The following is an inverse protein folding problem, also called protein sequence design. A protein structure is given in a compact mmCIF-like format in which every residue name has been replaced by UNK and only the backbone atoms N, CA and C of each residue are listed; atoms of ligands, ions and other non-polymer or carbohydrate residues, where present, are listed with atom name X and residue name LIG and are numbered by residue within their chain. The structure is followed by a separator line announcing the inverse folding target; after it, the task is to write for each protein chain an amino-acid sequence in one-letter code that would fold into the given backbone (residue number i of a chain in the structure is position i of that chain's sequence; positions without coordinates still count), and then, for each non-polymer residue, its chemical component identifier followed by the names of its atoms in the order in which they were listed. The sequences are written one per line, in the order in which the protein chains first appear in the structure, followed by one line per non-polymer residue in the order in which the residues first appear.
data_IF_635754523173
#
_entry.id   IF_635754523173
#
_cell.length_a   1.000
_cell.length_b   1.000
_cell.length_c   1.000
_cell.angle_alpha   90.00
_cell.angle_beta   90.00
_cell.angle_gamma   90.00
#
_symmetry.space_group_name_H-M   'P 1'
#
loop_
_entity.id
_entity.type
_entity.pdbx_description
1 polymer ?
#
# COMPACT_ATOMS: atom_id res chain seq x y z
N UNK A 1 -5.77 8.18 0.90
CA UNK A 1 -4.01 9.29 0.55
C UNK A 1 -3.96 8.07 -0.53
N UNK A 2 -3.32 9.37 -1.31
CA UNK A 2 -1.87 9.01 -2.30
C UNK A 2 -0.75 8.05 -2.16
N UNK A 3 -0.57 7.64 -2.95
CA UNK A 3 1.02 6.78 -2.39
C UNK A 3 2.14 8.15 -2.10
N UNK A 4 1.98 9.02 -3.06
CA UNK A 4 3.09 10.13 -2.84
C UNK A 4 2.87 10.91 -1.54
N UNK A 5 1.27 11.16 -1.32
CA UNK A 5 1.18 11.80 -0.03
C UNK A 5 1.73 11.15 1.10
N UNK A 6 1.69 9.80 1.32
CA UNK A 6 1.87 9.03 2.44
C UNK A 6 3.27 8.46 2.31
N UNK A 7 4.13 8.95 1.39
CA UNK A 7 5.73 8.62 1.40
C UNK A 7 5.85 9.16 2.83
N UNK A 8 6.99 8.41 3.31
CA UNK A 8 7.41 8.95 5.00
C UNK A 8 6.48 8.73 6.42
N UNK A 9 5.45 8.12 5.77
CA UNK A 9 4.03 8.30 6.65
C UNK A 9 4.62 6.74 7.28
N UNK A 10 4.87 6.79 9.08
CA UNK A 10 4.11 5.15 9.38
C UNK A 10 2.75 5.14 9.99
N UNK A 11 1.89 4.28 9.63
CA UNK A 11 0.89 3.61 10.15
C UNK A 11 0.25 2.61 11.23
N UNK A 12 -0.14 2.75 12.25
CA UNK A 12 -0.46 1.10 12.95
C UNK A 12 -1.61 0.63 12.13
N UNK A 13 -2.35 1.31 11.89
CA UNK A 13 -3.17 0.48 10.66
C UNK A 13 -3.44 0.93 9.18
N UNK A 14 -3.17 0.17 8.27
CA UNK A 14 -2.66 0.48 7.10
C UNK A 14 -3.75 -0.51 6.45
N UNK A 15 -4.59 0.40 5.36
CA UNK A 15 -5.68 0.25 4.79
C UNK A 15 -4.79 0.86 3.13
N UNK A 16 -5.18 -0.45 2.50
CA UNK A 16 -3.78 -0.24 1.06
C UNK A 16 -5.31 -0.43 0.38
N UNK A 17 -5.10 -0.06 -1.13
CA UNK A 17 -5.98 -0.33 -2.24
C UNK A 17 -4.82 -0.50 -3.61
N UNK A 18 -4.65 -2.02 -3.98
CA UNK A 18 -3.37 -2.38 -4.54
C UNK A 18 -3.58 -1.97 -6.10
N UNK A 19 -5.23 -2.31 -6.16
CA UNK A 19 -5.60 -1.81 -8.06
C UNK A 19 -5.60 -0.69 -8.59
N UNK A 20 -5.51 0.52 -7.77
CA UNK A 20 -4.72 1.57 -8.15
C UNK A 20 -3.51 2.11 -8.58
N UNK A 21 -2.35 1.04 -8.28
CA UNK A 21 -0.91 0.82 -7.83
C UNK A 21 -0.66 0.36 -9.73
N UNK A 22 0.17 1.60 -10.18
CA UNK A 22 0.88 1.26 -11.36
C UNK A 22 1.97 1.09 -11.64
N UNK A 23 2.36 1.21 -10.56
CA UNK A 23 4.40 1.16 -10.86
C UNK A 23 4.98 0.27 -8.99
N UNK A 24 6.00 0.06 -9.69
CA UNK A 24 6.51 -0.67 -8.18
C UNK A 24 6.85 -0.25 -7.19
N UNK A 25 7.19 1.09 -7.55
CA UNK A 25 7.63 2.19 -6.53
C UNK A 25 6.40 2.73 -5.61
N UNK A 26 4.86 2.60 -6.52
CA UNK A 26 3.58 2.68 -5.79
C UNK A 26 3.15 1.76 -4.48
N UNK A 27 3.79 0.60 -5.27
CA UNK A 27 3.59 -0.73 -4.36
C UNK A 27 4.36 -0.91 -3.37
N UNK A 28 5.56 -0.77 -3.29
CA UNK A 28 6.53 -0.45 -2.66
C UNK A 28 6.03 0.97 -1.53
N UNK A 29 5.54 1.62 -1.49
CA UNK A 29 5.31 2.70 -0.97
C UNK A 29 4.20 2.54 0.05
N UNK A 30 3.09 1.82 -0.59
CA UNK A 30 2.23 1.68 -0.33
C UNK A 30 2.32 0.27 1.26
N UNK A 31 2.90 -0.33 0.92
CA UNK A 31 3.34 -1.82 1.77
C UNK A 31 4.54 -1.43 3.08
N UNK A 32 5.08 -0.71 2.70
CA UNK A 32 5.84 0.28 3.60
C UNK A 32 5.35 0.91 4.69
N UNK A 33 4.47 1.39 5.01
CA UNK A 33 3.93 2.51 5.74
C UNK A 33 3.70 1.70 7.08
N UNK A 34 3.53 0.31 6.92
CA UNK A 34 2.81 -0.63 7.92
C UNK A 34 4.45 -1.54 8.72
N UNK A 35 4.15 -1.37 10.19
CA UNK A 35 5.34 -1.87 10.74
C UNK A 35 5.18 -3.53 10.96
N UNK A 36 3.84 -3.90 10.50
CA UNK A 36 3.45 -5.34 10.88
C UNK A 36 1.99 -5.77 9.87
N UNK A 37 2.60 -7.27 9.88
CA UNK A 37 1.17 -7.45 8.99
C UNK A 37 -0.18 -7.39 9.04
N UNK A 38 -0.18 -7.66 10.44
CA UNK A 38 -1.80 -7.72 11.40
C UNK A 38 -2.49 -6.03 11.15
N UNK A 39 -1.49 -5.12 11.18
CA UNK A 39 -2.14 -3.65 10.84
C UNK A 39 -2.35 -3.71 9.15
N UNK A 40 -1.64 -4.34 8.49
CA UNK A 40 -2.13 -4.63 7.30
C UNK A 40 -3.15 -4.43 5.98
N UNK A 41 -4.33 -3.51 5.79
CA UNK A 41 -5.70 -4.12 5.03
C UNK A 41 -5.27 -4.07 3.49
N UNK A 42 -5.23 -5.03 3.12
CA UNK A 42 -5.44 -5.17 1.26
C UNK A 42 -6.67 -5.33 1.08
N UNK A 43 -7.50 -3.45 0.27
CA UNK A 43 -8.56 -3.92 -0.41
C UNK A 43 -8.34 -3.84 -1.80
N UNK A 44 -9.14 -5.13 -1.87
CA UNK A 44 -9.22 -5.45 -3.57
C UNK A 44 -7.39 -5.70 -3.89
N UNK A 45 -7.58 -7.26 -4.21
CA UNK A 45 -6.64 -8.04 -4.26
C UNK A 45 -5.61 -7.80 -5.15
N UNK A 46 -4.22 -8.42 -4.90
CA UNK A 46 -3.23 -8.23 -6.08
C UNK A 46 -4.11 -8.88 -7.71
N UNK A 47 -3.81 -7.87 -8.75
CA UNK A 47 -3.93 -8.53 -9.86
C UNK A 47 -2.49 -8.76 -10.94
N UNK A 48 -2.19 -10.08 -11.31
CA UNK A 48 -1.12 -10.12 -11.56
C UNK A 48 -0.95 -10.06 -12.83
N UNK A 49 -1.72 -9.53 -13.63
CA UNK A 49 -2.14 -10.73 -15.11
C UNK A 49 -2.50 -9.16 -16.47
N UNK A 50 -1.60 -8.35 -15.46
CA UNK A 50 -0.99 -6.97 -16.65
C UNK A 50 -0.14 -7.02 -17.02
#
# INVERSE_FOLDING_TARGET
MTNYAAQGKTRPKNVIHLNSCFSHVSYYTCLSRSASATGTIIVQGFESSV
#
